data_IF_997628092449
#
_entry.id   IF_997628092449
#
_cell.length_a   1.000
_cell.length_b   1.000
_cell.length_c   1.000
_cell.angle_alpha   90.00
_cell.angle_beta   90.00
_cell.angle_gamma   90.00
#
_symmetry.space_group_name_H-M   'P 1'
#
loop_
_entity.id
_entity.type
_entity.pdbx_description
1 polymer ?
#
# COMPACT_ATOMS: atom_id res chain seq x y z
N UNK A 1 4.04 -14.39 37.24
CA UNK A 1 2.53 -14.92 36.63
C UNK A 1 2.63 -14.24 35.08
N UNK A 2 2.85 -15.59 34.59
CA UNK A 2 2.70 -15.19 32.41
C UNK A 2 1.55 -14.49 32.33
N UNK A 3 1.18 -12.99 32.18
CA UNK A 3 0.11 -12.53 31.17
C UNK A 3 -0.07 -13.24 29.62
N UNK A 4 -1.06 -13.96 29.65
CA UNK A 4 -1.49 -14.64 28.42
C UNK A 4 -2.14 -12.90 28.04
N UNK A 5 -1.47 -12.28 27.11
CA UNK A 5 -2.23 -10.78 25.93
C UNK A 5 -2.56 -12.33 24.83
N UNK A 6 -3.79 -11.43 24.03
CA UNK A 6 -4.12 -11.52 23.15
C UNK A 6 -3.82 -10.50 22.02
N UNK A 7 -3.14 -10.99 20.77
CA UNK A 7 -3.16 -8.85 20.16
C UNK A 7 -4.11 -8.00 19.83
N UNK A 8 -5.32 -8.46 20.31
CA UNK A 8 -6.45 -6.84 20.45
C UNK A 8 -6.77 -6.30 21.85
N UNK A 9 -5.57 -6.90 23.03
CA UNK A 9 -5.10 -6.18 23.81
C UNK A 9 -4.28 -5.23 23.67
N UNK A 10 -3.49 -5.08 22.71
CA UNK A 10 -2.50 -4.12 22.40
C UNK A 10 -2.71 -2.96 21.78
N UNK A 11 -2.39 -1.33 21.82
CA UNK A 11 -2.61 -0.48 21.65
C UNK A 11 -1.65 -0.14 21.33
N UNK A 12 -1.22 0.51 19.96
CA UNK A 12 0.48 1.00 19.72
C UNK A 12 -0.05 2.64 19.21
N UNK A 13 0.50 3.26 19.31
CA UNK A 13 0.00 4.85 19.88
C UNK A 13 1.18 5.80 18.84
N UNK A 14 0.96 6.54 18.01
CA UNK A 14 2.18 7.28 17.69
C UNK A 14 1.46 9.00 17.07
N UNK A 15 2.54 9.73 17.06
CA UNK A 15 2.34 10.91 17.23
C UNK A 15 1.94 11.40 15.57
N UNK A 16 2.22 10.70 14.64
CA UNK A 16 2.38 11.17 13.37
C UNK A 16 2.31 10.13 12.20
N UNK A 17 1.37 10.27 11.22
CA UNK A 17 0.58 9.20 10.30
C UNK A 17 2.21 8.58 9.67
N UNK A 18 3.50 9.40 9.37
CA UNK A 18 4.51 8.88 8.64
C UNK A 18 5.23 7.75 9.92
N UNK A 19 5.10 8.04 11.13
CA UNK A 19 5.35 6.71 11.98
C UNK A 19 5.04 5.55 12.08
N UNK A 20 3.16 5.86 11.88
CA UNK A 20 1.97 4.82 11.84
C UNK A 20 2.24 3.81 10.64
N UNK A 21 2.86 4.87 9.49
CA UNK A 21 3.11 3.81 8.13
C UNK A 21 4.44 3.08 8.61
N UNK A 22 5.55 3.58 8.90
CA UNK A 22 6.31 2.66 9.17
C UNK A 22 6.22 1.40 10.22
N UNK A 23 5.73 1.77 11.42
CA UNK A 23 5.53 0.50 12.61
C UNK A 23 4.43 -0.39 11.40
N UNK A 24 3.23 0.07 10.77
CA UNK A 24 2.52 -0.60 10.27
C UNK A 24 3.31 -1.88 8.81
N UNK A 25 3.54 -1.18 8.51
CA UNK A 25 4.39 -2.04 7.36
C UNK A 25 5.63 -2.82 7.85
N UNK A 26 6.12 -2.63 9.24
CA UNK A 26 6.84 -3.29 10.05
C UNK A 26 6.06 -4.77 10.83
N UNK A 27 5.00 -4.22 11.08
CA UNK A 27 3.95 -5.54 12.24
C UNK A 27 3.68 -6.64 10.66
N UNK A 28 3.51 -5.66 9.73
CA UNK A 28 2.97 -6.46 8.03
C UNK A 28 4.61 -7.67 8.02
N UNK A 29 5.06 -7.35 7.67
CA UNK A 29 6.24 -7.88 7.48
C UNK A 29 6.86 -8.64 8.19
N UNK A 30 6.79 -8.15 9.65
CA UNK A 30 7.11 -9.26 10.83
C UNK A 30 5.63 -10.63 10.97
N UNK A 31 4.86 -10.41 10.07
CA UNK A 31 3.49 -11.13 9.94
C UNK A 31 2.37 -10.90 11.77
N UNK A 32 2.88 -9.82 12.23
CA UNK A 32 2.06 -9.63 13.19
C UNK A 32 0.44 -8.98 12.87
N UNK A 33 -0.29 -9.24 13.32
CA UNK A 33 -2.03 -9.21 12.40
C UNK A 33 -2.01 -7.53 13.37
N UNK A 34 -2.45 -6.51 12.73
CA UNK A 34 -2.20 -5.04 12.51
C UNK A 34 -3.78 -4.34 12.01
N UNK A 35 -4.30 -3.95 13.09
CA UNK A 35 -5.48 -2.48 12.62
C UNK A 35 -5.15 -1.01 12.68
N UNK A 36 -4.80 -0.52 11.43
CA UNK A 36 -4.81 0.78 11.37
C UNK A 36 -6.27 1.28 11.26
N UNK A 37 -6.25 2.36 13.13
CA UNK A 37 -7.52 3.02 13.38
C UNK A 37 -7.64 4.83 13.47
N UNK A 38 -8.33 5.23 12.73
CA UNK A 38 -8.61 6.40 12.99
C UNK A 38 -7.41 7.16 11.81
N UNK A 39 -7.57 6.65 10.46
CA UNK A 39 -6.46 7.20 9.83
C UNK A 39 -6.59 6.14 8.50
N UNK A 40 -6.49 6.28 7.65
CA UNK A 40 -6.30 5.05 6.06
C UNK A 40 -5.01 4.38 6.34
N UNK A 41 -4.86 2.92 6.48
CA UNK A 41 -3.99 2.47 6.06
C UNK A 41 -3.22 2.82 5.07
N UNK A 42 -2.07 2.15 5.16
CA UNK A 42 -0.73 2.51 4.16
C UNK A 42 -1.15 1.90 2.83
N UNK A 43 -1.63 0.28 2.46
CA UNK A 43 -1.86 -0.57 2.04
C UNK A 43 -3.12 -0.06 1.24
N UNK A 44 -4.05 0.47 1.74
CA UNK A 44 -5.26 0.91 1.26
C UNK A 44 -5.19 2.45 0.14
N UNK A 45 -4.30 3.34 0.50
CA UNK A 45 -3.93 4.39 -0.65
C UNK A 45 -3.93 3.88 -2.57
N UNK A 46 -4.99 4.46 -2.69
CA UNK A 46 -4.69 4.01 -4.48
C UNK A 46 -3.73 3.72 -5.46
N UNK A 47 -2.65 4.82 -4.94
CA UNK A 47 -1.52 4.87 -5.53
C UNK A 47 -0.45 3.49 -5.21
N UNK A 48 -1.14 3.10 -3.90
CA UNK A 48 0.15 2.07 -3.19
C UNK A 48 -0.72 0.73 -3.35
N UNK A 49 -2.20 0.76 -3.99
CA UNK A 49 -2.82 -0.28 -4.11
C UNK A 49 -2.59 -0.78 -5.85
N UNK A 50 -2.49 0.77 -7.14
CA UNK A 50 -2.14 0.12 -7.84
C UNK A 50 -0.54 -0.42 -8.16
N UNK A 51 0.21 0.14 -7.79
CA UNK A 51 1.70 -0.63 -7.24
C UNK A 51 1.53 -1.82 -6.82
N UNK A 52 0.90 -2.38 -6.15
CA UNK A 52 0.42 -3.52 -5.55
C UNK A 52 -0.08 -4.60 -6.68
N UNK A 53 -0.65 -4.37 -7.42
CA UNK A 53 -1.45 -4.61 -8.56
C UNK A 53 -0.66 -4.66 -9.70
N UNK A 54 0.41 -3.94 -9.93
CA UNK A 54 1.58 -4.02 -10.94
C UNK A 54 2.42 -5.38 -10.60
N UNK A 55 3.10 -5.21 -9.25
CA UNK A 55 3.52 -6.67 -9.16
C UNK A 55 2.82 -7.59 -8.60
N UNK A 56 1.50 -7.90 -8.33
CA UNK A 56 0.71 -8.69 -8.09
C UNK A 56 0.98 -9.98 -9.75
N UNK A 57 0.58 -9.03 -10.88
CA UNK A 57 0.20 -9.73 -12.28
C UNK A 57 1.82 -9.92 -12.26
N UNK A 58 3.13 -9.95 -12.02
CA UNK A 58 4.15 -10.53 -12.17
C UNK A 58 4.38 -11.82 -11.75
N UNK A 59 3.80 -11.70 -10.75
CA UNK A 59 4.03 -13.15 -10.00
C UNK A 59 2.83 -14.06 -9.96
N UNK A 60 1.48 -14.06 -10.74
CA UNK A 60 0.27 -14.82 -10.48
C UNK A 60 -0.16 -13.66 -12.21
N UNK A 61 -0.74 -15.01 -12.99
CA UNK A 61 -0.98 -14.38 -14.48
C UNK A 61 -2.08 -14.43 -14.22
N UNK A 62 -2.92 -15.08 -13.62
CA UNK A 62 -4.19 -15.79 -13.25
C UNK A 62 -4.79 -14.67 -12.09
N UNK A 63 -4.20 -13.68 -11.96
CA UNK A 63 -4.87 -12.58 -10.81
C UNK A 63 -5.88 -11.31 -12.01
N UNK A 64 -6.86 -11.80 -12.73
CA UNK A 64 -7.47 -10.87 -12.98
C UNK A 64 -7.86 -9.71 -12.42
N UNK A 65 -8.27 -9.75 -11.10
CA UNK A 65 -8.78 -8.77 -10.79
C UNK A 65 -7.78 -7.40 -10.44
N UNK A 66 -6.38 -8.08 -10.54
CA UNK A 66 -5.19 -7.25 -10.31
C UNK A 66 -4.94 -6.55 -12.32
N UNK A 67 -5.10 -7.70 -12.67
CA UNK A 67 -4.86 -6.84 -14.08
C UNK A 67 -5.85 -5.90 -14.54
N UNK A 68 -7.18 -6.12 -14.37
CA UNK A 68 -8.57 -5.21 -14.45
C UNK A 68 -7.86 -4.01 -14.07
N UNK A 69 -7.54 -3.90 -12.59
CA UNK A 69 -7.33 -2.93 -12.16
C UNK A 69 -6.20 -1.62 -12.97
N UNK A 70 -5.24 -2.35 -13.33
CA UNK A 70 -4.20 -1.37 -13.83
C UNK A 70 -3.92 -1.40 -15.48
N UNK A 71 -5.17 -2.28 -15.98
CA UNK A 71 -4.89 -2.65 -17.37
C UNK A 71 -5.01 -1.09 -18.43
N UNK A 72 -6.08 -0.23 -17.62
CA UNK A 72 -5.91 1.09 -18.14
C UNK A 72 -5.65 2.26 -17.49
N UNK A 73 -4.93 2.11 -15.90
CA UNK A 73 -4.38 2.54 -15.31
C UNK A 73 -3.27 3.24 -14.85
N UNK A 74 -2.27 3.88 -15.49
CA UNK A 74 -3.05 4.99 -16.25
C UNK A 74 -3.79 4.79 -17.61
N UNK A 75 -4.59 5.88 -17.92
CA UNK A 75 -5.35 5.60 -19.25
C UNK A 75 -4.20 5.44 -20.08
N UNK A 76 -4.74 4.49 -21.01
CA UNK A 76 -3.56 4.32 -22.58
C UNK A 76 -4.08 3.66 -23.57
N UNK A 77 -5.59 4.47 -23.41
CA UNK A 77 -6.47 3.68 -24.72
C UNK A 77 -7.23 2.63 -24.62
N UNK A 78 -7.32 1.84 -23.77
CA UNK A 78 -7.95 0.58 -23.22
C UNK A 78 -9.49 0.85 -22.47
N UNK A 79 -10.06 1.18 -23.11
CA UNK A 79 -11.69 1.61 -22.55
C UNK A 79 -12.24 0.42 -22.76
N UNK A 80 -13.82 0.33 -21.43
CA UNK A 80 -14.36 -0.21 -21.07
C UNK A 80 -15.05 -1.43 -22.03
N UNK A 81 -15.39 -1.30 -23.72
CA UNK A 81 -15.24 -1.92 -24.63
C UNK A 81 -14.56 -2.78 -24.61
N UNK A 82 -13.09 -2.83 -24.58
CA UNK A 82 -12.16 -3.60 -24.76
C UNK A 82 -11.79 -4.33 -23.73
N UNK A 83 -12.22 -4.19 -22.45
CA UNK A 83 -11.57 -4.75 -21.55
C UNK A 83 -12.99 -5.83 -21.09
N UNK A 84 -14.65 -5.58 -21.53
CA UNK A 84 -15.90 -6.38 -21.87
C UNK A 84 -15.62 -7.43 -22.78
N UNK A 85 -15.00 -7.18 -23.93
CA UNK A 85 -14.35 -8.17 -24.64
C UNK A 85 -13.47 -9.22 -24.42
N UNK A 86 -12.31 -8.62 -24.02
CA UNK A 86 -11.13 -9.32 -23.08
C UNK A 86 -11.73 -10.52 -22.20
N UNK A 87 -13.01 -10.06 -21.21
CA UNK A 87 -13.54 -11.02 -20.62
C UNK A 87 -14.82 -12.10 -20.81
N UNK A 88 -15.44 -11.36 -22.02
CA UNK A 88 -15.94 -12.38 -22.67
C UNK A 88 -15.19 -13.32 -23.57
N UNK A 89 -14.12 -13.19 -24.15
CA UNK A 89 -12.91 -14.36 -24.71
C UNK A 89 -12.33 -14.87 -23.70
N UNK A 90 -12.30 -15.03 -22.43
CA UNK A 90 -11.52 -15.26 -21.50
C UNK A 90 -12.71 -16.88 -20.83
N UNK A 91 -13.59 -15.81 -20.84
CA UNK A 91 -14.89 -16.93 -20.23
C UNK A 91 -15.44 -17.84 -21.73
N UNK A 92 -15.94 -17.39 -22.70
CA UNK A 92 -15.81 -18.85 -23.49
C UNK A 92 -14.77 -19.26 -23.63
N UNK A 93 -13.49 -19.29 -23.53
CA UNK A 93 -12.56 -20.30 -23.62
C UNK A 93 -11.81 -20.73 -22.30
N UNK A 94 -12.58 -20.29 -21.55
CA UNK A 94 -12.38 -21.02 -20.37
C UNK A 94 -10.67 -20.65 -19.62
N UNK A 95 -10.52 -19.71 -19.71
CA UNK A 95 -8.76 -19.23 -19.64
C UNK A 95 -8.68 -17.64 -19.03
N UNK A 96 -7.98 -17.28 -18.41
CA UNK A 96 -7.32 -16.72 -18.00
C UNK A 96 -8.13 -14.92 -18.79
N UNK A 97 -7.79 -13.46 -18.01
CA UNK A 97 -7.71 -12.50 -18.66
C UNK A 97 -6.22 -11.73 -19.23
N UNK A 98 -5.57 -12.78 -18.45
CA UNK A 98 -3.76 -12.56 -19.32
C UNK A 98 -3.89 -13.31 -20.88
N UNK A 99 -4.01 -14.47 -20.97
CA UNK A 99 -3.94 -14.95 -21.79
C UNK A 99 -4.81 -14.40 -22.67
N UNK A 100 -6.33 -14.07 -22.26
CA UNK A 100 -7.07 -13.31 -23.38
C UNK A 100 -6.44 -11.81 -23.79
N UNK A 101 -5.71 -11.45 -23.56
CA UNK A 101 -4.91 -10.06 -23.32
C UNK A 101 -3.95 -10.32 -24.44
N UNK A 102 -3.21 -11.28 -24.65
CA UNK A 102 -2.14 -11.69 -25.37
C UNK A 102 -2.85 -12.05 -26.89
N UNK A 103 -3.80 -12.98 -27.12
CA UNK A 103 -4.54 -14.03 -27.87
C UNK A 103 -5.14 -12.79 -28.73
N UNK A 104 -5.82 -11.84 -28.06
CA UNK A 104 -6.44 -11.00 -29.01
C UNK A 104 -5.49 -9.30 -29.07
N UNK A 105 -4.50 -9.28 -28.36
CA UNK A 105 -3.81 -8.31 -28.93
C UNK A 105 -3.59 -7.67 -30.35
N UNK A 106 -4.05 -8.51 -31.03
CA UNK A 106 -3.43 -8.68 -32.56
C UNK A 106 -4.98 -8.89 -33.86
N UNK A 107 -5.73 -8.95 -32.67
CA UNK A 107 -7.26 -9.50 -33.23
C UNK A 107 -7.70 -7.82 -34.21
N UNK A 108 -8.27 -8.65 -35.59
CA UNK A 108 -8.88 -7.34 -36.27
C UNK A 108 -10.18 -6.37 -35.98
N UNK A 109 -11.02 -7.05 -35.53
CA UNK A 109 -11.92 -6.41 -34.58
C UNK A 109 -11.64 -5.33 -33.73
N UNK A 110 -10.42 -4.99 -33.21
CA UNK A 110 -9.97 -3.78 -32.56
C UNK A 110 -9.21 -3.10 -33.75
N UNK A 111 -9.47 -1.77 -33.66
CA UNK A 111 -9.38 -0.58 -34.33
C UNK A 111 -7.70 -0.71 -33.65
N UNK A 112 -6.59 -0.48 -34.90
CA UNK A 112 -5.44 0.21 -35.02
C UNK A 112 -4.73 0.75 -33.00
N UNK A 113 -4.91 1.55 -32.93
CA UNK A 113 -5.03 2.39 -31.64
C UNK A 113 -4.75 1.86 -30.39
N UNK A 114 -6.23 0.73 -29.99
CA UNK A 114 -6.18 -0.36 -29.13
C UNK A 114 -5.78 -1.49 -29.10
N UNK A 115 -4.99 -2.39 -30.90
CA UNK A 115 -4.17 -3.33 -30.42
C UNK A 115 -2.72 -2.39 -30.39
N UNK A 116 -2.32 -1.53 -31.05
CA UNK A 116 -0.66 -0.88 -30.46
C UNK A 116 -1.02 -0.61 -28.74
N UNK A 117 -2.49 0.03 -28.04
CA UNK A 117 -1.87 0.14 -26.52
C UNK A 117 -2.07 -1.28 -26.18
N UNK A 118 -2.65 -2.25 -26.78
CA UNK A 118 -2.37 -3.57 -26.12
C UNK A 118 -1.08 -4.60 -25.53
N UNK A 119 -0.78 -4.30 -27.28
CA UNK A 119 0.39 -4.85 -27.19
C UNK A 119 1.85 -4.22 -26.61
N UNK A 120 1.87 -2.64 -26.89
CA UNK A 120 2.27 -1.94 -25.35
C UNK A 120 2.68 -2.30 -24.11
N UNK A 121 1.39 -2.13 -23.55
CA UNK A 121 1.27 -3.23 -22.14
C UNK A 121 1.35 -4.30 -22.34
N UNK A 122 1.48 -5.31 -23.50
CA UNK A 122 2.03 -6.53 -22.98
C UNK A 122 3.51 -6.41 -22.82
N UNK A 123 4.18 -5.85 -23.75
CA UNK A 123 5.68 -5.29 -23.58
C UNK A 123 6.10 -5.12 -22.24
N UNK A 124 5.21 -4.12 -21.64
CA UNK A 124 6.00 -3.60 -20.51
C UNK A 124 5.68 -4.88 -19.03
N UNK A 125 4.88 -5.70 -19.36
CA UNK A 125 4.51 -6.40 -18.65
C UNK A 125 5.71 -7.35 -18.45
N UNK A 126 5.80 -8.02 -19.97
CA UNK A 126 7.28 -8.91 -20.27
C UNK A 126 8.33 -8.18 -19.44
N UNK A 127 9.06 -7.22 -20.15
CA UNK A 127 10.15 -6.05 -19.34
C UNK A 127 9.80 -6.49 -17.75
N UNK A 128 8.90 -5.92 -17.44
CA UNK A 128 9.13 -5.89 -16.13
C UNK A 128 9.33 -7.60 -15.08
N UNK A 129 8.64 -8.37 -15.95
CA UNK A 129 8.84 -9.98 -15.47
C UNK A 129 10.35 -10.21 -15.57
N UNK A 130 11.00 -9.75 -16.49
CA UNK A 130 12.58 -10.11 -15.96
C UNK A 130 13.53 -9.07 -15.27
N UNK A 131 12.65 -8.32 -14.68
CA UNK A 131 13.69 -7.06 -13.93
C UNK A 131 13.01 -7.79 -12.24
N UNK A 132 11.98 -8.78 -12.39
CA UNK A 132 11.73 -9.57 -10.39
C UNK A 132 12.81 -9.61 -10.06
N UNK A 133 13.86 -10.23 -10.62
CA UNK A 133 14.96 -10.32 -9.62
C UNK A 133 15.74 -9.07 -9.09
N UNK A 134 15.47 -7.52 -9.48
CA UNK A 134 16.21 -6.73 -9.36
C UNK A 134 15.22 -5.57 -9.25
N UNK A 135 14.78 -6.11 -7.52
CA UNK A 135 13.35 -5.24 -6.67
C UNK A 135 14.03 -3.77 -6.75
N UNK A 136 14.88 -3.22 -6.83
CA UNK A 136 15.51 -1.59 -6.45
C UNK A 136 15.26 -0.62 -7.32
N UNK A 137 14.63 -1.11 -8.80
CA UNK A 137 14.68 -0.04 -9.90
C UNK A 137 13.10 -0.57 -10.54
N UNK A 138 12.39 -1.77 -9.98
CA UNK A 138 11.09 -2.27 -10.65
C UNK A 138 9.82 -1.50 -10.59
N UNK A 139 9.80 -1.03 -9.08
CA UNK A 139 8.32 0.14 -9.21
C UNK A 139 9.06 1.12 -10.10
N UNK A 140 10.37 2.01 -9.47
CA UNK A 140 10.42 3.18 -10.51
C UNK A 140 10.36 2.82 -12.13
N UNK A 141 10.92 1.52 -12.80
CA UNK A 141 10.56 1.64 -13.81
C UNK A 141 9.15 1.17 -14.61
N UNK A 142 8.16 0.74 -13.60
CA UNK A 142 7.04 1.00 -13.78
C UNK A 142 6.18 1.91 -13.51
N UNK A 143 6.50 3.03 -12.37
CA UNK A 143 5.96 4.18 -12.51
C UNK A 143 6.15 5.12 -13.78
N UNK A 144 7.79 5.23 -14.39
CA UNK A 144 7.85 5.61 -15.82
C UNK A 144 7.65 5.01 -16.84
N UNK A 145 7.53 3.96 -16.95
CA UNK A 145 7.03 3.09 -18.27
C UNK A 145 5.53 3.90 -18.50
N UNK A 146 4.56 3.75 -17.10
CA UNK A 146 3.39 3.73 -17.41
C UNK A 146 3.34 5.65 -16.88
N UNK A 147 4.39 5.93 -17.08
CA UNK A 147 3.81 7.52 -16.83
C UNK A 147 3.27 7.93 -15.46
N UNK A 148 3.00 7.28 -14.38
CA UNK A 148 1.90 7.28 -13.30
C UNK A 148 1.98 8.47 -12.86
N UNK A 149 3.15 9.14 -12.26
CA UNK A 149 3.21 10.80 -11.96
C UNK A 149 2.68 11.50 -12.83
N UNK A 150 2.60 11.47 -14.08
CA UNK A 150 1.84 12.41 -14.69
C UNK A 150 0.51 12.07 -14.44
N UNK A 151 -0.36 11.33 -14.43
CA UNK A 151 -1.90 10.57 -14.09
C UNK A 151 -2.29 11.42 -12.91
N UNK A 152 -1.27 11.27 -11.73
CA UNK A 152 -1.42 11.73 -10.44
C UNK A 152 -1.22 13.42 -10.52
N UNK A 153 -0.56 14.37 -11.45
CA UNK A 153 -0.69 15.40 -11.67
C UNK A 153 -1.71 15.65 -12.14
N UNK A 154 -2.36 15.39 -13.24
CA UNK A 154 -3.82 15.67 -13.69
C UNK A 154 -4.51 15.26 -12.66
N UNK A 155 -4.37 14.31 -11.83
CA UNK A 155 -5.99 13.84 -10.42
C UNK A 155 -6.03 15.38 -9.70
N UNK A 156 -4.58 15.84 -9.18
CA UNK A 156 -4.53 16.70 -8.53
C UNK A 156 -3.31 18.46 -9.65
N UNK A 157 -3.92 18.49 -10.19
CA UNK A 157 -3.22 19.48 -10.87
C UNK A 157 -3.17 21.00 -9.90
N UNK A 158 -3.74 21.71 -8.78
CA UNK A 158 -2.94 22.57 -8.40
C UNK A 158 -2.26 22.49 -6.75
N UNK A 159 -1.82 21.48 -6.51
CA UNK A 159 -1.29 20.49 -5.33
C UNK A 159 -0.37 19.80 -5.68
N UNK A 160 1.03 20.29 -6.01
CA UNK A 160 2.17 19.61 -5.65
C UNK A 160 2.36 18.92 -4.77
N UNK A 161 2.63 19.58 -3.19
CA UNK A 161 2.13 18.69 -2.20
C UNK A 161 1.67 17.42 -1.94
N UNK A 162 0.28 17.16 -2.79
CA UNK A 162 -0.39 16.21 -2.72
C UNK A 162 0.50 14.77 -4.04
N UNK A 163 1.07 15.56 -4.98
CA UNK A 163 1.42 14.79 -6.09
C UNK A 163 2.52 13.97 -5.47
N UNK A 164 3.91 14.64 -4.23
CA UNK A 164 5.10 14.53 -3.96
C UNK A 164 4.24 13.55 -2.80
N UNK A 165 3.37 14.00 -2.31
CA UNK A 165 2.94 13.03 -1.14
C UNK A 165 2.63 11.49 -1.46
N UNK A 166 2.03 11.96 -2.60
CA UNK A 166 1.77 10.38 -3.24
C UNK A 166 3.35 9.69 -3.98
N UNK A 167 3.61 10.48 -4.74
CA UNK A 167 5.01 9.58 -5.13
C UNK A 167 5.91 9.07 -3.94
N UNK A 168 6.05 9.98 -2.38
CA UNK A 168 7.19 9.32 -1.69
C UNK A 168 6.47 8.11 -0.89
N UNK A 169 5.26 7.59 -1.06
CA UNK A 169 4.37 6.87 -0.93
C UNK A 169 4.74 5.40 -1.82
N UNK A 170 4.79 5.75 -3.03
CA UNK A 170 5.26 4.92 -3.74
C UNK A 170 6.93 4.32 -3.44
N UNK A 171 7.64 5.82 -3.33
CA UNK A 171 8.80 5.27 -3.06
C UNK A 171 9.31 4.39 -1.67
N UNK A 172 8.17 4.75 -1.04
CA UNK A 172 8.34 4.05 0.48
C UNK A 172 8.10 2.74 0.55
N UNK A 173 7.27 2.32 -0.48
CA UNK A 173 6.79 0.52 -1.23
C UNK A 173 8.08 0.12 -1.64
N UNK A 174 8.80 0.47 -2.71
CA UNK A 174 9.96 0.30 -3.41
C UNK A 174 11.00 0.01 -2.26
N UNK A 175 11.52 0.76 -1.92
CA UNK A 175 12.30 1.17 -0.85
C UNK A 175 11.96 -0.26 0.30
N UNK A 176 10.97 -0.49 1.15
CA UNK A 176 10.32 -1.39 2.00
C UNK A 176 10.48 -2.83 1.17
N UNK A 177 10.00 -2.61 0.09
CA UNK A 177 10.43 -4.21 -0.73
C UNK A 177 11.63 -4.64 -0.85
N UNK A 178 12.80 -3.48 -1.55
CA UNK A 178 14.14 -4.25 -1.37
C UNK A 178 14.63 -4.27 -0.26
N UNK A 179 14.17 -3.68 1.01
CA UNK A 179 14.90 -4.27 2.23
C UNK A 179 14.11 -5.36 2.70
N UNK A 180 12.97 -5.52 2.57
CA UNK A 180 12.79 -6.98 2.67
C UNK A 180 13.35 -7.88 2.01
N UNK A 181 13.22 -7.83 0.45
CA UNK A 181 14.27 -8.74 -0.30
C UNK A 181 15.07 -9.29 0.23
N UNK A 182 16.34 -8.40 0.50
CA UNK A 182 18.05 -7.92 1.41
C UNK A 182 18.35 -8.97 2.26
N UNK A 183 17.14 -8.39 3.29
CA UNK A 183 16.93 -9.09 4.84
C UNK A 183 16.98 -10.45 4.82
N UNK A 184 15.71 -10.91 3.84
CA UNK A 184 15.20 -12.49 3.65
C UNK A 184 16.07 -13.05 2.50
N UNK A 185 17.31 -13.61 2.39
CA UNK A 185 17.96 -14.07 1.33
C UNK A 185 17.39 -15.01 0.22
N UNK A 186 16.35 -15.97 0.67
CA UNK A 186 15.92 -16.48 0.35
C UNK A 186 13.94 -16.08 -0.20
N UNK A 187 13.80 -14.90 0.30
CA UNK A 187 12.63 -14.63 -0.25
C UNK A 187 12.11 -13.97 -1.77
N UNK A 188 10.75 -14.34 -2.13
CA UNK A 188 10.70 -13.82 -3.45
C UNK A 188 9.76 -12.63 -3.46
N UNK A 189 9.51 -12.15 -4.26
CA UNK A 189 8.72 -11.05 -4.70
C UNK A 189 7.36 -11.50 -4.35
N UNK A 190 6.89 -12.62 -4.65
CA UNK A 190 5.71 -13.70 -4.03
C UNK A 190 5.37 -13.55 -2.02
N UNK A 191 6.76 -13.69 -2.15
CA UNK A 191 6.55 -13.98 -0.90
C UNK A 191 6.32 -12.52 0.13
N UNK A 192 7.15 -11.31 -0.22
CA UNK A 192 6.81 -10.06 0.23
C UNK A 192 5.29 -9.53 0.01
N UNK A 193 4.34 -9.49 -1.57
CA UNK A 193 3.18 -9.80 -1.62
C UNK A 193 2.41 -10.59 -0.38
N UNK A 194 2.79 -11.80 -0.76
CA UNK A 194 1.98 -12.62 0.43
C UNK A 194 2.08 -11.88 2.22
N UNK A 195 2.68 -11.62 2.34
CA UNK A 195 3.46 -10.74 3.63
C UNK A 195 2.12 -9.45 4.01
N UNK A 196 2.36 -9.11 2.28
CA UNK A 196 0.96 -7.84 2.70
C UNK A 196 -0.22 -8.05 2.26
N UNK A 197 -0.44 -9.37 2.09
CA UNK A 197 -1.86 -9.79 1.11
C UNK A 197 -2.79 -10.24 2.65
N UNK A 198 -2.48 -10.15 3.96
CA UNK A 198 -2.73 -11.11 5.00
C UNK A 198 -3.20 -9.91 5.80
N UNK A 199 -2.91 -8.83 5.16
CA UNK A 199 -3.59 -7.57 6.11
C UNK A 199 -5.14 -6.85 5.08
N UNK A 200 -5.50 -7.58 3.92
CA UNK A 200 -6.45 -6.96 3.16
C UNK A 200 -7.67 -7.68 3.16
N UNK A 201 -7.66 -9.00 3.95
CA UNK A 201 -8.84 -9.61 4.14
C UNK A 201 -9.68 -8.97 5.32
N UNK A 202 -10.50 -7.52 5.08
CA UNK A 202 -11.32 -7.20 6.04
C UNK A 202 -12.14 -7.76 6.52
N UNK A 203 -12.87 -8.88 6.06
CA UNK A 203 -13.89 -10.08 6.75
C UNK A 203 -13.75 -11.08 7.33
N UNK A 204 -12.31 -11.05 7.99
CA UNK A 204 -12.18 -12.17 9.64
C UNK A 204 -12.44 -11.07 10.60
N UNK A 205 -13.27 -10.61 11.26
CA UNK A 205 -13.87 -10.06 11.91
C UNK A 205 -13.53 -11.15 13.34
N UNK A 206 -12.88 -11.74 13.08
CA UNK A 206 -12.65 -12.84 14.46
C UNK A 206 -10.88 -12.85 14.31
N UNK A 207 -10.24 -11.81 13.67
CA UNK A 207 -8.88 -12.15 14.42
C UNK A 207 -8.10 -11.02 15.57
N UNK A 208 -7.98 -11.56 16.01
CA UNK A 208 -7.10 -10.80 17.35
C UNK A 208 -6.20 -9.55 16.45
N UNK A 209 -6.42 -8.62 16.94
CA UNK A 209 -5.41 -7.68 15.56
C UNK A 209 -4.93 -6.44 16.80
N UNK A 210 -3.37 -6.08 16.82
CA UNK A 210 -2.79 -5.22 17.63
C UNK A 210 -3.66 -3.69 16.56
N UNK A 211 -4.09 -2.85 17.84
CA UNK A 211 -4.90 -1.60 16.81
C UNK A 211 -3.50 -0.60 17.02
N UNK A 212 -3.20 -0.49 15.73
CA UNK A 212 -2.39 0.57 15.58
C UNK A 212 -3.37 2.17 14.71
N UNK A 213 -2.60 3.18 15.88
CA UNK A 213 -3.14 4.65 15.62
C UNK A 213 -2.42 5.60 16.04
N UNK A 214 -2.87 6.97 15.84
CA UNK A 214 -2.27 8.06 16.33
C UNK A 214 -2.94 8.72 17.46
N UNK A 215 -2.18 9.06 18.60
CA UNK A 215 -2.45 9.19 19.94
C UNK A 215 -4.12 10.54 19.86
N UNK A 216 -3.96 11.25 19.37
CA UNK A 216 -5.84 12.05 18.64
C UNK A 216 -6.70 10.68 18.69
N UNK A 217 -6.37 9.77 17.64
CA UNK A 217 -7.34 8.86 17.40
C UNK A 217 -7.78 7.87 18.61
N UNK A 218 -6.49 7.88 19.48
CA UNK A 218 -7.13 7.13 20.80
C UNK A 218 -8.28 7.22 22.24
N UNK A 219 -8.71 8.70 21.76
CA UNK A 219 -9.37 9.48 22.86
C UNK A 219 -10.64 8.20 22.57
N UNK A 220 -11.04 8.25 23.88
CA UNK A 220 -12.26 7.00 24.00
C UNK A 220 -12.13 5.62 23.94
N UNK A 221 -10.96 5.30 23.47
CA UNK A 221 -10.61 4.21 23.36
C UNK A 221 -9.91 3.44 24.57
N UNK A 222 -9.87 2.14 25.02
CA UNK A 222 -9.04 1.84 26.30
C UNK A 222 -8.32 0.60 25.72
N UNK A 223 -7.18 0.06 25.90
CA UNK A 223 -6.28 -1.37 26.10
C UNK A 223 -5.82 -2.03 27.51
N UNK A 224 -5.43 -3.21 26.95
CA UNK A 224 -4.45 -3.66 28.67
C UNK A 224 -3.44 -2.98 28.60
N UNK A 225 -2.48 -3.20 27.18
CA UNK A 225 -1.31 -2.63 27.22
C UNK A 225 -1.49 -1.91 25.69
N UNK A 226 -0.66 -0.29 26.43
CA UNK A 226 -0.26 0.44 25.19
C UNK A 226 1.57 0.65 24.80
N UNK A 227 2.03 0.28 23.96
CA UNK A 227 3.05 1.01 23.54
C UNK A 227 2.88 2.85 22.79
N UNK A 228 3.91 3.46 23.70
CA UNK A 228 3.55 4.72 22.91
C UNK A 228 5.46 4.81 22.08
N UNK A 229 4.98 5.17 20.95
CA UNK A 229 6.29 5.46 19.87
C UNK A 229 6.70 5.73 19.50
N UNK A 230 8.06 6.31 19.26
CA UNK A 230 8.41 7.59 18.48
C UNK A 230 8.28 9.04 19.92
N UNK A 231 8.94 8.50 21.13
CA UNK A 231 8.72 9.48 21.96
C UNK A 231 10.31 9.99 22.44
N UNK A 232 10.02 11.03 20.88
CA UNK A 232 11.60 11.67 21.39
C UNK A 232 11.40 12.66 20.71
N UNK A 233 12.20 14.09 20.99
CA UNK A 233 12.30 15.55 20.47
C UNK A 233 11.74 15.13 19.06
N UNK A 234 11.24 16.07 18.73
CA UNK A 234 10.43 16.83 17.56
C UNK A 234 9.74 16.34 16.93
N UNK A 235 9.84 14.94 17.63
CA UNK A 235 8.26 13.79 17.16
C UNK A 235 7.22 13.96 18.54
N UNK A 236 7.56 13.85 19.74
CA UNK A 236 6.46 14.50 20.68
C UNK A 236 7.74 14.86 21.89
N UNK A 237 7.54 16.35 22.42
CA UNK A 237 7.25 17.47 21.57
C UNK A 237 7.17 17.47 20.18
N UNK A 238 6.26 17.73 18.79
CA UNK A 238 6.42 18.01 17.60
C UNK A 238 7.32 19.30 17.55
N UNK A 239 8.42 19.46 16.37
CA UNK A 239 9.27 20.27 16.42
C UNK A 239 8.28 21.78 16.35
N UNK A 240 7.07 21.87 15.87
CA UNK A 240 6.64 22.92 15.27
C UNK A 240 6.02 23.40 17.00
N UNK A 241 5.74 22.69 18.00
CA UNK A 241 5.61 22.92 19.30
C UNK A 241 6.76 23.72 19.82
N UNK A 242 7.84 23.41 19.76
CA UNK A 242 9.27 23.60 20.66
C UNK A 242 9.83 25.13 19.81
N UNK A 243 9.27 25.37 18.44
CA UNK A 243 9.35 26.53 17.64
C UNK A 243 8.28 27.88 18.54
N UNK A 244 7.22 27.26 18.70
CA UNK A 244 6.29 28.22 18.59
C UNK A 244 5.87 28.21 20.13
N UNK A 245 5.52 29.63 21.22
CA UNK A 245 4.95 29.82 22.19
C UNK A 245 4.56 28.33 22.97
N UNK A 246 4.94 28.26 24.42
CA UNK A 246 4.34 27.47 25.90
C UNK A 246 3.05 26.80 25.59
N UNK A 247 2.23 27.64 25.04
CA UNK A 247 0.56 26.84 24.72
C UNK A 247 1.08 25.74 23.77
N UNK A 248 1.79 25.41 22.63
CA UNK A 248 1.68 24.37 22.16
C UNK A 248 2.32 23.06 22.76
N UNK A 249 3.15 23.60 23.72
CA UNK A 249 3.96 22.70 24.45
C UNK A 249 2.73 21.76 25.86
N UNK A 250 1.82 22.65 26.13
CA UNK A 250 0.90 22.35 27.00
C UNK A 250 0.03 21.37 26.33
N UNK A 251 -0.12 21.72 24.82
CA UNK A 251 -1.06 21.05 24.07
C UNK A 251 -0.29 19.19 24.10
N UNK A 252 0.45 18.84 23.62
CA UNK A 252 1.39 18.58 23.23
C UNK A 252 1.38 17.40 24.86
N UNK A 253 1.64 17.91 25.50
CA UNK A 253 1.57 17.46 26.97
C UNK A 253 0.21 16.79 27.66
N UNK A 254 -1.05 17.65 27.30
CA UNK A 254 -2.43 17.11 27.09
C UNK A 254 -2.55 15.87 26.44
N UNK A 255 -1.96 15.99 24.95
CA UNK A 255 -1.88 14.64 24.28
C UNK A 255 -1.18 13.65 24.75
N UNK A 256 -0.53 13.83 25.13
CA UNK A 256 0.69 12.89 25.86
C UNK A 256 -0.28 12.01 27.32
N UNK A 257 -0.46 12.64 27.96
CA UNK A 257 -1.63 12.43 29.17
C UNK A 257 -2.69 11.26 28.55
N UNK A 258 -3.53 11.84 27.70
CA UNK A 258 -4.80 10.96 27.29
C UNK A 258 -4.24 10.19 26.49
N UNK A 259 -2.35 10.10 25.52
CA UNK A 259 -2.19 8.53 25.33
C UNK A 259 -1.66 7.59 26.33
N UNK A 260 -1.41 8.26 27.77
CA UNK A 260 -0.86 7.48 28.31
C UNK A 260 -2.23 6.63 29.13
N UNK A 261 -3.28 7.48 29.51
CA UNK A 261 -4.32 6.95 30.20
C UNK A 261 -5.44 5.86 29.28
N UNK A 262 -4.58 5.50 28.01
CA UNK A 262 -5.42 4.32 27.30
C UNK A 262 -5.26 3.43 27.60
N UNK A 263 -4.18 3.10 28.69
CA UNK A 263 -4.02 2.01 29.16
C UNK A 263 -4.26 1.38 30.38
N UNK A 264 -4.66 0.43 30.61
CA UNK A 264 -5.91 -0.33 31.82
C UNK A 264 -4.69 -0.98 32.46
N UNK A 265 -3.59 -1.62 32.18
CA UNK A 265 -2.48 -2.51 33.01
C UNK A 265 -1.48 -1.59 32.73
N UNK A 266 -0.91 -1.32 31.82
CA UNK A 266 0.33 -1.17 31.17
C UNK A 266 0.46 -0.37 29.91
#
# INVERSE_FOLDING_TARGET
>A
REHHYNFSDFGVLVRTNSLMNTLETTFVESQIPVRVSGGSSFFDRKEIRDMLCFLKILVNENDDNSLLRIINTPRRGIGRTTVERLRRYADEKNTTLHIALEELSAAPEFRESTRKALQDFIKMIHRWKDMVNTPDRLLDTIVQDTCYEAMVREEFPESDKAVAFKMRGIQFLSERLSKYLKEHKDATLRDYLRSVSIIGDENDDDKSMVSLMTMHASKGLEFKVVFLAGIEDHIIPSARALEEDNRNIDEERRLFYVAITRAREK
#
